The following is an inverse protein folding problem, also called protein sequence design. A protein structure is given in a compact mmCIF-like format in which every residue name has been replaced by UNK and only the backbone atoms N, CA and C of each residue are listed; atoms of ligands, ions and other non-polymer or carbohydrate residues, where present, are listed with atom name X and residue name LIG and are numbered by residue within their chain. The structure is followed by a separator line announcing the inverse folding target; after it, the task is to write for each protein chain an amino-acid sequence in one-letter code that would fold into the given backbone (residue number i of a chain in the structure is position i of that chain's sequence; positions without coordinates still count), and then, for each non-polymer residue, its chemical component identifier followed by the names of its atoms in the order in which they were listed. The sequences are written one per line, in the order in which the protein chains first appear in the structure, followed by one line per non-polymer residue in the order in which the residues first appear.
data_IF_226401306563
#
_entry.id   IF_226401306563
#
_cell.length_a   1.000
_cell.length_b   1.000
_cell.length_c   1.000
_cell.angle_alpha   90.00
_cell.angle_beta   90.00
_cell.angle_gamma   90.00
#
_symmetry.space_group_name_H-M   'P 1'
#
loop_
_entity.id
_entity.type
_entity.pdbx_description
1 polymer ?
#
# COMPACT_ATOMS: atom_id res chain seq x y z
N UNK A 1 3.09 -1.54 -26.90
CA UNK A 1 3.53 0.20 -27.02
C UNK A 1 3.06 0.97 -26.08
N UNK A 2 3.80 1.47 -25.38
CA UNK A 2 2.71 1.80 -24.05
C UNK A 2 3.61 3.86 -24.61
N UNK A 3 2.58 4.35 -24.75
CA UNK A 3 2.67 5.94 -25.06
C UNK A 3 1.87 6.49 -24.12
N UNK A 4 3.35 6.83 -22.85
CA UNK A 4 3.66 7.66 -22.10
C UNK A 4 4.67 8.34 -22.98
N UNK A 5 4.54 9.42 -23.79
CA UNK A 5 5.72 10.42 -23.98
C UNK A 5 6.41 11.06 -23.25
N UNK A 6 6.04 11.32 -21.43
CA UNK A 6 6.63 12.30 -20.72
C UNK A 6 7.78 11.13 -20.18
N UNK A 7 7.49 10.09 -20.01
CA UNK A 7 8.38 9.11 -19.56
C UNK A 7 9.14 8.56 -20.36
N UNK A 8 9.28 8.80 -21.67
CA UNK A 8 9.81 8.48 -22.91
C UNK A 8 10.93 9.52 -22.58
N UNK A 9 10.31 10.60 -22.91
CA UNK A 9 11.64 11.63 -22.31
C UNK A 9 12.79 11.75 -21.04
N UNK A 10 11.62 11.52 -19.99
CA UNK A 10 12.52 11.21 -18.92
C UNK A 10 13.34 10.55 -19.03
N UNK A 11 13.43 9.08 -19.26
CA UNK A 11 14.34 8.30 -19.74
C UNK A 11 14.95 8.07 -20.77
N UNK A 12 14.69 9.12 -21.77
CA UNK A 12 15.56 9.14 -23.12
C UNK A 12 16.41 10.27 -22.69
N UNK A 13 16.22 11.03 -22.04
CA UNK A 13 17.10 12.21 -21.74
C UNK A 13 18.73 11.92 -21.20
N UNK A 14 18.40 11.01 -20.08
CA UNK A 14 20.14 9.87 -19.90
C UNK A 14 20.36 9.30 -21.03
N UNK A 15 19.65 8.64 -21.96
CA UNK A 15 19.71 7.58 -22.59
C UNK A 15 20.70 8.88 -23.78
N UNK A 16 21.10 10.13 -23.76
CA UNK A 16 21.87 10.81 -24.70
C UNK A 16 23.14 10.49 -24.25
N UNK A 17 23.71 10.34 -23.20
CA UNK A 17 24.76 10.66 -22.41
C UNK A 17 25.20 9.10 -22.57
N UNK A 18 24.72 8.04 -22.67
CA UNK A 18 24.73 6.38 -22.29
C UNK A 18 25.36 6.10 -22.99
N UNK A 19 26.38 5.23 -22.75
CA UNK A 19 26.88 4.10 -23.79
C UNK A 19 26.18 2.86 -24.38
N UNK A 20 25.32 2.42 -22.96
CA UNK A 20 24.77 1.56 -23.21
C UNK A 20 23.05 1.60 -23.40
N UNK A 21 22.88 1.61 -25.15
CA UNK A 21 21.62 1.25 -25.65
C UNK A 21 21.03 0.09 -25.68
N UNK A 22 21.31 -0.59 -25.35
CA UNK A 22 20.32 -2.59 -25.21
C UNK A 22 19.20 -2.00 -24.54
N UNK A 23 18.20 -2.71 -25.63
CA UNK A 23 16.65 -2.85 -25.38
C UNK A 23 16.34 -3.53 -24.12
N UNK A 24 17.30 -4.40 -23.31
CA UNK A 24 17.44 -5.03 -22.24
C UNK A 24 17.84 -4.00 -20.87
N UNK A 25 18.70 -3.05 -21.21
CA UNK A 25 18.93 -2.21 -19.95
C UNK A 25 17.93 -0.91 -20.05
N UNK A 26 17.52 -0.96 -21.33
CA UNK A 26 16.32 0.22 -21.28
C UNK A 26 14.98 -0.41 -20.30
N UNK A 27 14.68 -1.39 -20.53
CA UNK A 27 13.60 -1.91 -20.31
C UNK A 27 14.14 -2.46 -18.29
N UNK A 28 14.99 -2.48 -18.19
CA UNK A 28 15.42 -2.53 -16.71
C UNK A 28 15.19 -1.33 -15.78
N UNK A 29 15.22 -0.20 -16.84
CA UNK A 29 15.50 1.04 -16.15
C UNK A 29 14.26 1.95 -16.28
N UNK A 30 13.45 1.37 -16.71
CA UNK A 30 11.81 1.50 -16.84
C UNK A 30 11.48 0.92 -16.38
N UNK A 31 11.49 -0.48 -15.81
CA UNK A 31 10.92 -1.20 -14.54
C UNK A 31 11.85 -0.75 -13.19
N UNK A 32 12.70 -0.58 -12.97
CA UNK A 32 13.44 0.03 -11.61
C UNK A 32 12.76 1.06 -10.78
N UNK A 33 11.97 1.92 -11.62
CA UNK A 33 10.84 2.98 -11.29
C UNK A 33 9.50 2.70 -11.52
N UNK A 34 9.38 1.31 -11.31
CA UNK A 34 8.11 1.21 -11.05
C UNK A 34 7.49 0.04 -10.07
N UNK A 35 6.78 0.14 -9.54
CA UNK A 35 6.01 -0.91 -8.48
C UNK A 35 5.16 -2.21 -8.94
N UNK A 36 5.05 -3.24 -8.43
CA UNK A 36 4.30 -4.08 -8.70
C UNK A 36 2.66 -3.59 -7.68
N UNK A 37 1.69 -3.75 -8.69
CA UNK A 37 0.62 -3.64 -8.15
C UNK A 37 0.32 -4.79 -7.15
N UNK A 38 0.50 -5.63 -6.78
CA UNK A 38 0.96 -7.00 -5.45
C UNK A 38 2.18 -6.25 -4.73
N UNK A 39 2.49 -5.16 -4.77
CA UNK A 39 3.43 -4.42 -3.39
C UNK A 39 2.46 -3.92 -2.45
N UNK A 40 3.12 -4.42 -0.93
CA UNK A 40 2.06 -4.32 -0.09
C UNK A 40 1.45 -2.91 0.06
N UNK A 41 2.33 -2.03 -0.57
CA UNK A 41 1.57 -0.52 -0.16
C UNK A 41 0.71 -0.19 -1.37
N UNK A 42 0.60 -0.86 -2.58
CA UNK A 42 -0.25 -0.67 -3.33
C UNK A 42 -1.66 -1.08 -2.71
N UNK A 43 -1.29 -2.68 -2.43
CA UNK A 43 -2.43 -3.23 -1.89
C UNK A 43 -3.03 -2.54 -0.47
N UNK A 44 -2.52 -2.04 0.06
CA UNK A 44 -2.52 -1.26 1.49
C UNK A 44 -3.05 0.45 1.20
N UNK A 45 -3.13 1.23 -0.06
CA UNK A 45 -3.69 2.46 -0.94
C UNK A 45 -4.69 2.12 -1.78
N UNK A 46 -4.72 1.02 -2.63
CA UNK A 46 -5.47 0.22 -3.26
C UNK A 46 -5.12 0.74 -4.89
N UNK A 47 -5.33 0.52 -5.54
CA UNK A 47 -5.12 0.61 -7.44
C UNK A 47 -5.92 1.92 -7.89
N UNK A 48 -6.85 1.91 -7.22
CA UNK A 48 -8.27 2.88 -7.52
C UNK A 48 -7.45 3.68 -7.36
N UNK A 49 -7.41 4.29 -5.67
CA UNK A 49 -7.07 5.53 -4.90
C UNK A 49 -6.03 6.08 -5.67
N UNK A 50 -5.21 5.20 -5.96
CA UNK A 50 -3.59 5.43 -6.49
C UNK A 50 -3.94 6.29 -8.24
N UNK A 51 -4.78 5.61 -8.65
CA UNK A 51 -4.97 6.31 -10.48
C UNK A 51 -5.93 7.41 -10.08
N UNK A 52 -6.73 7.36 -8.73
CA UNK A 52 -7.87 8.59 -8.58
C UNK A 52 -6.65 9.90 -8.24
N UNK A 53 -5.44 9.77 -7.18
CA UNK A 53 -4.69 10.84 -7.40
C UNK A 53 -3.81 10.86 -8.70
N UNK A 54 -4.48 10.54 -9.97
CA UNK A 54 -3.55 10.67 -10.47
C UNK A 54 -2.06 9.64 -11.01
N UNK A 55 -1.68 8.84 -10.20
CA UNK A 55 -0.87 7.33 -10.71
C UNK A 55 -1.49 7.07 -12.27
N UNK A 56 -0.45 6.60 -12.65
CA UNK A 56 -0.23 5.77 -13.81
C UNK A 56 0.09 4.29 -13.31
N UNK A 57 -0.95 3.48 -14.51
CA UNK A 57 -0.92 2.02 -14.42
C UNK A 57 -0.38 0.99 -15.66
N UNK A 58 0.71 0.95 -15.80
CA UNK A 58 1.07 0.03 -16.88
C UNK A 58 0.69 -1.49 -16.52
N UNK A 59 -0.10 -1.94 -17.77
CA UNK A 59 -0.54 -3.23 -17.90
C UNK A 59 0.11 -4.07 -18.91
N UNK A 60 0.75 -5.41 -18.66
CA UNK A 60 1.53 -6.41 -19.67
C UNK A 60 0.18 -6.76 -20.56
N UNK A 61 0.08 -7.07 -21.63
CA UNK A 61 -1.22 -7.23 -22.18
C UNK A 61 -1.05 -9.40 -22.31
N UNK A 62 -0.09 -9.73 -21.80
CA UNK A 62 1.05 -10.86 -21.99
C UNK A 62 0.62 -11.38 -20.74
N UNK A 63 0.82 -10.68 -19.36
CA UNK A 63 0.42 -11.07 -17.74
C UNK A 63 -1.04 -11.46 -17.85
N UNK A 64 -1.51 -12.63 -16.93
CA UNK A 64 -2.50 -13.36 -16.60
C UNK A 64 -2.29 -12.66 -14.91
N UNK A 65 -1.34 -12.27 -14.21
CA UNK A 65 -1.12 -12.59 -13.13
C UNK A 65 -1.28 -10.74 -12.47
N UNK A 66 -2.80 -10.68 -11.85
CA UNK A 66 -3.15 -9.21 -10.82
C UNK A 66 -1.89 -7.89 -10.87
N UNK A 67 -2.32 -7.09 -11.83
CA UNK A 67 -2.72 -5.67 -11.96
C UNK A 67 -1.27 -5.00 -12.41
N UNK A 68 -0.58 -5.17 -12.88
CA UNK A 68 0.44 -4.29 -13.83
C UNK A 68 1.53 -4.03 -12.92
N UNK A 69 2.06 -2.71 -13.22
CA UNK A 69 2.75 -1.73 -12.85
C UNK A 69 2.49 -0.64 -12.54
N UNK A 70 2.90 -0.19 -11.38
CA UNK A 70 2.76 1.67 -10.82
C UNK A 70 3.60 2.20 -11.12
N UNK A 71 3.53 3.15 -11.73
CA UNK A 71 4.87 4.22 -12.59
C UNK A 71 5.18 5.34 -12.10
N UNK A 72 4.56 5.94 -10.93
CA UNK A 72 5.05 6.37 -9.61
C UNK A 72 5.15 6.24 -7.86
N UNK A 73 6.71 5.92 -7.82
CA UNK A 73 6.59 5.11 -6.23
C UNK A 73 6.63 6.34 -5.54
N UNK A 74 7.30 7.36 -5.64
CA UNK A 74 6.63 9.07 -4.90
C UNK A 74 5.35 9.48 -4.35
N UNK A 75 4.43 9.19 -5.16
CA UNK A 75 2.84 9.27 -5.47
C UNK A 75 2.69 8.16 -4.42
N UNK A 76 3.06 6.84 -4.35
CA UNK A 76 2.64 5.93 -3.94
C UNK A 76 2.91 5.82 -2.40
N UNK A 77 4.43 6.35 -2.26
CA UNK A 77 4.66 6.15 -0.74
C UNK A 77 3.66 7.59 -0.05
N UNK A 78 3.87 8.52 -0.84
CA UNK A 78 2.26 10.04 -0.16
C UNK A 78 1.54 9.29 -0.07
N UNK A 79 1.09 8.70 -0.33
CA UNK A 79 -0.87 7.93 -0.51
C UNK A 79 -0.71 6.73 0.79
N UNK A 80 0.27 6.32 1.05
CA UNK A 80 0.84 5.22 1.68
C UNK A 80 0.73 6.18 3.13
N UNK A 81 1.52 6.92 3.54
CA UNK A 81 1.69 8.27 4.39
C UNK A 81 0.27 8.77 5.01
N UNK A 82 -0.15 9.42 3.75
CA UNK A 82 -1.32 9.86 4.25
C UNK A 82 -2.69 9.30 4.66
N UNK A 83 -2.62 7.86 4.28
CA UNK A 83 -3.40 6.65 4.88
C UNK A 83 -2.88 6.80 6.31
N UNK A 84 -1.89 5.75 6.85
CA UNK A 84 -1.46 5.94 7.55
C UNK A 84 -1.53 6.90 8.94
N UNK A 85 -1.46 7.84 8.24
CA UNK A 85 -2.13 9.26 9.48
C UNK A 85 -3.10 8.65 9.81
N UNK A 86 -4.30 8.82 8.38
CA UNK A 86 -5.66 8.84 9.03
C UNK A 86 -6.16 7.63 10.07
N UNK A 87 -5.10 6.22 9.72
CA UNK A 87 -5.78 5.19 10.58
C UNK A 87 -5.33 5.57 12.00
N UNK A 88 -3.76 6.44 12.17
CA UNK A 88 -3.48 7.10 13.39
C UNK A 88 -4.34 7.71 14.07
N UNK A 89 -4.83 8.50 13.62
CA UNK A 89 -6.16 9.62 14.15
C UNK A 89 -7.10 8.73 14.10
N UNK A 90 -7.28 7.65 13.56
CA UNK A 90 -8.89 7.24 13.95
C UNK A 90 -8.56 6.16 15.40
N UNK A 91 -7.60 5.83 15.19
CA UNK A 91 -6.74 5.16 16.38
C UNK A 91 -7.21 5.97 17.71
N UNK A 92 -6.35 6.87 17.81
CA UNK A 92 -6.00 8.18 18.83
C UNK A 92 -7.33 8.90 19.16
N UNK A 93 -8.32 8.90 18.35
CA UNK A 93 -9.86 9.55 18.75
C UNK A 93 -10.25 8.09 19.27
N UNK A 94 -9.66 7.43 20.17
CA UNK A 94 -10.22 5.93 21.14
C UNK A 94 -9.83 6.71 22.39
N UNK A 95 -9.08 7.67 22.30
CA UNK A 95 -8.72 7.89 24.00
C UNK A 95 -6.85 7.89 23.35
N UNK A 96 -6.26 7.00 22.96
CA UNK A 96 -4.93 6.86 23.28
C UNK A 96 -3.96 7.80 23.55
N UNK A 97 -3.10 7.58 24.35
CA UNK A 97 -2.03 8.85 24.20
C UNK A 97 -1.16 9.11 23.18
N UNK A 98 -0.57 8.07 22.36
CA UNK A 98 0.12 8.46 21.51
C UNK A 98 0.31 7.41 20.61
N UNK A 99 0.61 7.57 19.07
CA UNK A 99 0.85 6.94 17.87
C UNK A 99 2.16 6.85 17.41
N UNK A 100 2.76 5.88 17.05
CA UNK A 100 3.45 5.61 16.02
C UNK A 100 3.73 4.95 14.90
N UNK A 101 3.47 5.49 13.64
CA UNK A 101 3.42 4.91 12.42
C UNK A 101 4.17 5.09 11.66
N UNK A 102 4.32 3.61 10.49
CA UNK A 102 5.46 3.74 9.74
C UNK A 102 5.24 2.72 8.47
N UNK A 103 5.69 2.77 7.35
CA UNK A 103 5.62 1.44 6.48
C UNK A 103 6.61 0.43 6.74
N UNK A 104 7.48 0.64 7.37
CA UNK A 104 8.29 -1.06 8.07
C UNK A 104 8.65 -0.13 9.44
N UNK A 105 8.29 -1.07 10.15
CA UNK A 105 8.70 -0.87 11.70
C UNK A 105 9.59 -1.86 12.43
N UNK A 106 11.07 -1.40 12.09
CA UNK A 106 11.92 -2.51 12.71
C UNK A 106 11.74 -2.96 13.71
N UNK A 107 11.93 -4.27 13.83
CA UNK A 107 11.72 -5.94 14.57
C UNK A 107 12.06 -5.27 16.18
N UNK A 108 12.99 -4.62 16.30
CA UNK A 108 13.28 -4.00 17.52
C UNK A 108 12.33 -2.96 18.18
N UNK A 109 11.46 -1.99 17.66
CA UNK A 109 10.49 -0.87 17.84
C UNK A 109 10.09 -1.17 19.62
N UNK A 110 9.94 -2.48 19.32
CA UNK A 110 9.52 -2.39 21.40
C UNK A 110 10.27 -3.15 22.06
N UNK A 111 11.65 -2.78 21.70
CA UNK A 111 12.77 -3.20 22.78
C UNK A 111 12.85 -2.42 23.94
N UNK A 112 12.70 -3.07 24.75
CA UNK A 112 13.22 -1.66 26.27
C UNK A 112 11.11 -1.47 26.29
N UNK A 113 10.38 -1.40 25.93
CA UNK A 113 9.25 -1.35 26.14
C UNK A 113 8.84 -1.93 27.28
N UNK A 114 7.86 -1.61 28.11
CA UNK A 114 7.15 -2.75 28.94
C UNK A 114 5.49 -2.76 28.37
N UNK A 115 4.81 -3.55 27.85
CA UNK A 115 3.26 -4.17 27.68
C UNK A 115 2.74 -3.87 28.67
N UNK A 116 1.71 -2.78 28.55
CA UNK A 116 0.79 -2.60 29.63
C UNK A 116 -0.71 -3.41 29.24
N UNK A 117 -1.36 -4.49 30.29
CA UNK A 117 -2.26 -5.20 29.99
C UNK A 117 -3.49 -4.22 29.86
N UNK A 118 -4.41 -4.39 28.96
CA UNK A 118 -5.41 -3.34 29.02
C UNK A 118 -6.55 -4.23 30.02
N UNK A 119 -7.39 -3.14 30.78
CA UNK A 119 -8.04 -3.78 31.50
C UNK A 119 -9.66 -4.05 30.20
N UNK A 120 -9.98 -5.59 30.89
CA UNK A 120 -11.35 -5.98 29.74
C UNK A 120 -12.29 -4.89 29.99
N UNK A 121 -12.85 -4.18 29.26
CA UNK A 121 -14.00 -3.63 29.41
C UNK A 121 -15.38 -4.52 28.35
N UNK A 122 -16.39 -4.80 30.07
CA UNK A 122 -17.37 -5.41 29.52
C UNK A 122 -18.26 -5.40 28.78
N UNK A 123 -18.47 -6.02 27.60
CA UNK A 123 -19.66 -5.81 26.39
C UNK A 123 -20.44 -4.93 26.53
N UNK A 124 -20.86 -3.65 25.85
CA UNK A 124 -22.76 -3.55 26.01
C UNK A 124 -23.54 -4.48 25.41
N UNK A 125 -24.56 -4.09 25.68
CA UNK A 125 -25.44 -5.53 25.25
C UNK A 125 -25.69 -4.94 23.44
N UNK A 126 -25.54 -4.13 22.90
CA UNK A 126 -25.90 -3.75 21.48
C UNK A 126 -24.14 -4.73 21.02
N UNK A 127 -23.19 -4.40 21.65
CA UNK A 127 -22.03 -5.59 21.18
C UNK A 127 -22.41 -6.90 21.28
N UNK A 128 -22.76 -7.30 22.35
CA UNK A 128 -23.05 -8.63 22.57
C UNK A 128 -24.41 -8.86 21.37
N UNK A 129 -25.16 -8.63 21.26
CA UNK A 129 -26.19 -8.90 20.14
C UNK A 129 -25.51 -8.90 18.61
N UNK A 130 -24.41 -8.04 18.54
CA UNK A 130 -23.65 -8.01 17.15
C UNK A 130 -23.29 -8.81 16.78
N UNK A 131 -22.39 -9.19 18.33
CA UNK A 131 -21.54 -10.98 18.29
C UNK A 131 -22.27 -11.70 17.95
N UNK A 132 -22.99 -12.40 18.69
CA UNK A 132 -24.33 -13.35 18.45
C UNK A 132 -24.47 -13.32 17.23
N UNK A 133 -25.13 -12.03 16.35
CA UNK A 133 -24.97 -12.12 15.21
C UNK A 133 -24.22 -12.85 14.08
N UNK A 134 -23.15 -11.70 14.31
CA UNK A 134 -21.63 -12.89 13.43
C UNK A 134 -21.22 -14.18 13.45
N UNK A 135 -21.73 -14.64 15.13
CA UNK A 135 -21.34 -16.40 15.47
C UNK A 135 -22.25 -17.10 14.33
N UNK A 136 -23.87 -16.23 14.77
CA UNK A 136 -24.61 -17.38 14.32
C UNK A 136 -24.64 -17.14 12.21
N UNK A 137 -23.67 -15.92 11.64
CA UNK A 137 -23.66 -15.60 10.20
C UNK A 137 -22.47 -16.53 9.80
N UNK A 138 -21.14 -16.69 10.85
CA UNK A 138 -20.03 -17.25 10.58
C UNK A 138 -20.63 -19.43 10.77
N UNK A 139 -21.18 -19.52 11.76
CA UNK A 139 -21.96 -20.79 11.64
C UNK A 139 -22.59 -21.16 10.12
N UNK A 140 -23.36 -20.24 9.70
CA UNK A 140 -24.21 -20.68 8.55
C UNK A 140 -23.16 -20.77 7.24
N UNK A 141 -22.12 -20.08 7.25
CA UNK A 141 -21.21 -19.92 5.97
C UNK A 141 -20.11 -21.18 6.40
N UNK A 142 -20.42 -22.04 7.06
CA UNK A 142 -19.41 -23.12 7.81
C UNK A 142 -19.89 -24.47 7.09
N UNK A 143 -20.92 -24.71 6.93
CA UNK A 143 -22.51 -25.82 6.44
C UNK A 143 -22.28 -25.51 4.91
#
# INVERSE_FOLDING_TARGET
MSDDHARQEQVFEPLGHSYNKSAAWIRQRLTEASMRAADKRALFVGIDAYVAAGGGVMRDLFDEDDGGWLTDPALLDRLVGEKLEQEAERITAEGWKWDSNAIDLPWKITYGMREIEGAEVPMTAEEEAALTALKAKAERLAN
#
